data_IF_874602040643
#
_entry.id   IF_874602040643
#
_cell.length_a   1.000
_cell.length_b   1.000
_cell.length_c   1.000
_cell.angle_alpha   90.00
_cell.angle_beta   90.00
_cell.angle_gamma   90.00
#
_symmetry.space_group_name_H-M   'P 1'
#
loop_
_entity.id
_entity.type
_entity.pdbx_description
1 polymer ?
#
# COMPACT_ATOMS: atom_id res chain seq x y z
N UNK A 1 -13.32 8.77 4.01
CA UNK A 1 -13.79 8.97 2.39
C UNK A 1 -12.20 8.49 1.58
N UNK A 2 -12.47 7.58 0.82
CA UNK A 2 -10.91 6.87 -0.14
C UNK A 2 -11.14 8.26 -1.02
N UNK A 3 -9.20 9.06 -1.15
CA UNK A 3 -9.31 9.60 -1.74
C UNK A 3 -8.67 8.97 -3.32
N UNK A 4 -9.56 8.57 -4.08
CA UNK A 4 -9.33 7.87 -5.17
C UNK A 4 -9.56 9.09 -6.83
N UNK A 5 -8.68 9.03 -7.35
CA UNK A 5 -8.52 9.85 -8.58
C UNK A 5 -9.03 8.71 -9.94
N UNK A 6 -9.82 9.46 -10.42
CA UNK A 6 -10.25 8.31 -11.76
C UNK A 6 -10.39 9.14 -12.92
N UNK A 7 -9.48 8.26 -13.67
CA UNK A 7 -9.71 8.70 -15.70
C UNK A 7 -10.16 7.76 -16.36
N UNK A 8 -11.15 7.79 -17.30
CA UNK A 8 -11.67 6.85 -18.27
C UNK A 8 -12.06 7.36 -19.27
N UNK A 9 -11.22 6.72 -20.45
CA UNK A 9 -11.66 7.17 -21.98
C UNK A 9 -13.07 7.42 -22.62
N UNK A 10 -14.00 6.75 -21.87
CA UNK A 10 -15.29 7.16 -22.35
C UNK A 10 -16.23 8.51 -21.36
N UNK A 11 -15.35 9.23 -20.28
CA UNK A 11 -16.02 10.25 -19.28
C UNK A 11 -15.79 11.59 -19.91
N UNK A 12 -16.51 12.14 -20.22
CA UNK A 12 -17.16 13.85 -20.61
C UNK A 12 -17.18 14.84 -19.23
N UNK A 13 -16.66 13.81 -18.10
CA UNK A 13 -16.20 14.50 -17.26
C UNK A 13 -15.04 15.87 -17.55
N UNK A 14 -15.29 17.12 -16.65
CA UNK A 14 -14.28 17.79 -16.98
C UNK A 14 -13.02 18.06 -16.07
N UNK A 15 -13.26 17.14 -14.98
CA UNK A 15 -12.20 16.77 -14.43
C UNK A 15 -11.33 16.07 -15.16
N UNK A 16 -11.73 15.15 -15.88
CA UNK A 16 -11.10 13.96 -16.57
C UNK A 16 -10.11 14.03 -17.35
N UNK A 17 -9.32 15.31 -18.24
CA UNK A 17 -7.79 15.30 -18.36
C UNK A 17 -7.20 15.69 -17.40
N UNK A 18 -7.42 16.57 -16.42
CA UNK A 18 -6.74 16.96 -14.87
C UNK A 18 -6.20 15.40 -14.34
N UNK A 19 -7.23 14.87 -14.19
CA UNK A 19 -7.33 13.36 -13.59
C UNK A 19 -5.90 12.45 -14.09
N UNK A 20 -6.09 12.67 -15.54
CA UNK A 20 -5.36 11.73 -16.12
C UNK A 20 -3.56 12.46 -16.02
N UNK A 21 -3.81 14.09 -15.95
CA UNK A 21 -2.22 14.90 -15.26
C UNK A 21 -1.68 14.45 -13.97
N UNK A 22 -2.72 14.34 -13.33
CA UNK A 22 -2.16 14.01 -11.18
C UNK A 22 -1.94 12.36 -12.09
N UNK A 23 -2.29 12.16 -12.23
CA UNK A 23 -2.00 10.05 -12.37
C UNK A 23 -0.48 9.81 -13.23
N UNK A 24 -0.17 10.77 -13.97
CA UNK A 24 0.81 10.71 -14.99
C UNK A 24 1.62 11.15 -14.05
N UNK A 25 1.83 12.38 -13.35
CA UNK A 25 3.09 12.84 -12.65
C UNK A 25 3.10 11.80 -10.99
N UNK A 26 1.51 11.22 -10.91
CA UNK A 26 2.55 10.48 -9.46
C UNK A 26 3.14 9.17 -10.47
N UNK A 27 2.62 8.56 -11.19
CA UNK A 27 3.28 7.59 -12.23
C UNK A 27 4.82 7.90 -12.29
N UNK A 28 5.32 8.87 -12.57
CA UNK A 28 6.23 9.11 -13.15
C UNK A 28 7.16 9.25 -11.60
N UNK A 29 6.62 9.83 -11.02
CA UNK A 29 7.34 9.79 -8.99
C UNK A 29 7.97 8.48 -8.79
N UNK A 30 7.16 7.18 -9.46
CA UNK A 30 7.93 5.82 -9.41
C UNK A 30 9.21 5.23 -9.35
N UNK A 31 9.56 6.55 -10.20
CA UNK A 31 11.21 5.98 -11.03
C UNK A 31 12.09 5.69 -9.75
N UNK A 32 12.53 4.45 -9.87
CA UNK A 32 13.43 3.95 -8.71
C UNK A 32 12.69 3.12 -7.59
N UNK A 33 11.36 3.54 -8.09
CA UNK A 33 11.11 2.77 -6.48
C UNK A 33 10.46 1.39 -6.60
N UNK A 34 10.70 0.40 -5.10
CA UNK A 34 10.18 -0.71 -4.99
C UNK A 34 8.47 -0.86 -5.73
N UNK A 35 8.20 -1.36 -6.28
CA UNK A 35 6.58 -1.28 -6.43
C UNK A 35 6.04 -3.51 -6.21
N UNK A 36 5.03 -3.04 -6.11
CA UNK A 36 4.18 -4.69 -6.32
C UNK A 36 3.12 -4.34 -7.99
N UNK A 37 3.49 -5.33 -8.75
CA UNK A 37 2.78 -5.12 -9.98
C UNK A 37 2.21 -6.64 -9.44
N UNK A 38 0.41 -6.29 -9.72
CA UNK A 38 -0.25 -7.73 -9.36
C UNK A 38 -1.09 -7.54 -10.96
N UNK A 39 -1.80 -9.05 -10.89
CA UNK A 39 -2.84 -9.01 -12.27
C UNK A 39 -3.91 -9.98 -11.64
N UNK A 40 -5.44 -9.36 -11.32
CA UNK A 40 -6.22 -9.76 -11.44
C UNK A 40 -7.10 -10.08 -12.57
N UNK A 41 -8.28 -11.11 -12.74
CA UNK A 41 -9.42 -11.22 -13.67
C UNK A 41 -10.13 -11.23 -12.86
N UNK A 42 -10.83 -9.59 -13.37
CA UNK A 42 -12.86 -9.56 -13.11
C UNK A 42 -14.04 -10.68 -13.35
N UNK A 43 -13.96 -11.43 -12.03
CA UNK A 43 -15.31 -12.10 -12.41
C UNK A 43 -16.72 -11.78 -12.82
N UNK A 44 -17.21 -11.95 -13.85
CA UNK A 44 -18.47 -11.58 -14.67
C UNK A 44 -19.40 -11.27 -13.04
N UNK A 45 -19.81 -9.72 -13.34
CA UNK A 45 -20.82 -9.01 -12.65
C UNK A 45 -19.94 -8.66 -10.86
N UNK A 46 -18.41 -8.90 -11.06
CA UNK A 46 -18.10 -8.74 -9.49
C UNK A 46 -17.45 -7.26 -9.69
N UNK A 47 -17.53 -6.78 -8.73
CA UNK A 47 -16.55 -4.98 -8.40
C UNK A 47 -15.17 -5.74 -8.33
N UNK A 48 -14.54 -4.67 -8.27
CA UNK A 48 -12.69 -4.71 -8.02
C UNK A 48 -12.46 -4.28 -6.50
N UNK A 49 -13.38 -3.78 -6.18
CA UNK A 49 -13.36 -3.79 -4.59
C UNK A 49 -13.48 -5.29 -3.97
N UNK A 50 -13.79 -6.11 -4.27
CA UNK A 50 -14.01 -7.44 -4.16
C UNK A 50 -12.72 -8.75 -4.67
N UNK A 51 -11.94 -8.12 -5.25
CA UNK A 51 -10.67 -8.78 -5.53
C UNK A 51 -9.98 -8.51 -4.86
N UNK A 52 -9.82 -9.70 -4.39
CA UNK A 52 -8.00 -10.02 -3.23
C UNK A 52 -6.92 -9.30 -3.87
N UNK A 53 -6.19 -8.72 -3.51
CA UNK A 53 -5.06 -7.62 -3.61
C UNK A 53 -3.94 -8.07 -2.16
N UNK A 54 -4.65 -8.63 -1.46
CA UNK A 54 -3.72 -8.63 -0.22
C UNK A 54 -2.88 -10.47 -0.14
N UNK A 55 -3.14 -11.17 -0.94
CA UNK A 55 -2.94 -12.65 -1.02
C UNK A 55 -2.11 -12.65 -2.45
N UNK A 56 -1.05 -12.90 -2.23
CA UNK A 56 0.17 -13.11 -3.36
C UNK A 56 -0.37 -14.03 -4.78
N UNK A 57 -0.30 -13.66 -5.60
CA UNK A 57 -0.92 -15.34 -6.47
C UNK A 57 0.42 -14.92 -7.69
N UNK A 58 0.26 -16.10 -8.48
CA UNK A 58 1.24 -16.56 -9.58
C UNK A 58 1.88 -15.18 -10.51
N UNK A 59 1.26 -14.53 -10.89
CA UNK A 59 1.67 -12.76 -11.59
C UNK A 59 2.20 -12.03 -10.97
N UNK A 60 1.93 -12.01 -9.65
CA UNK A 60 2.75 -11.14 -8.44
C UNK A 60 4.03 -10.74 -8.64
N UNK A 61 4.43 -9.48 -8.48
CA UNK A 61 5.69 -9.31 -9.04
C UNK A 61 6.65 -8.49 -8.61
N UNK A 62 7.69 -8.22 -7.62
CA UNK A 62 8.05 -6.88 -7.00
C UNK A 62 9.39 -6.74 -7.51
N UNK A 63 9.63 -5.38 -8.06
CA UNK A 63 10.64 -4.86 -9.18
C UNK A 63 10.97 -3.35 -8.54
N UNK A 64 12.04 -3.12 -8.41
CA UNK A 64 12.45 -1.81 -8.81
C UNK A 64 11.60 -1.27 -10.10
N UNK A 65 10.96 0.08 -10.13
CA UNK A 65 10.62 0.83 -11.48
C UNK A 65 11.24 1.09 -11.79
N UNK A 66 11.82 1.53 -13.15
CA UNK A 66 12.56 2.49 -14.39
C UNK A 66 11.82 2.99 -15.09
N UNK A 67 11.79 4.10 -15.42
CA UNK A 67 11.82 5.12 -16.49
C UNK A 67 10.28 5.28 -16.52
N UNK A 68 9.48 5.14 -15.76
CA UNK A 68 7.71 5.48 -15.62
C UNK A 68 7.56 6.41 -16.11
N UNK A 69 6.49 5.93 -17.08
CA UNK A 69 5.80 7.45 -18.12
C UNK A 69 4.76 7.07 -18.42
N UNK A 70 3.97 7.79 -19.12
CA UNK A 70 2.25 7.37 -19.35
C UNK A 70 2.33 8.19 -20.80
N UNK A 71 2.30 8.10 -22.03
CA UNK A 71 2.19 8.27 -23.41
C UNK A 71 0.85 7.58 -23.71
N UNK A 72 0.05 9.14 -23.95
CA UNK A 72 -0.98 8.93 -24.34
C UNK A 72 -2.16 8.18 -23.13
N UNK A 73 -2.60 7.11 -23.44
CA UNK A 73 -3.14 6.60 -22.14
C UNK A 73 -2.76 5.14 -22.01
N UNK A 74 -1.35 4.86 -22.20
CA UNK A 74 -0.54 3.44 -22.11
C UNK A 74 0.02 3.81 -21.01
N UNK A 75 0.62 3.25 -20.00
CA UNK A 75 1.06 3.20 -18.72
C UNK A 75 2.17 2.26 -19.09
N UNK A 76 3.91 2.92 -19.32
CA UNK A 76 5.33 2.29 -19.78
C UNK A 76 6.01 2.02 -18.42
N UNK A 77 6.93 1.48 -18.30
CA UNK A 77 8.26 1.17 -17.68
C UNK A 77 8.41 -0.09 -17.14
N UNK A 78 9.91 -0.13 -16.99
CA UNK A 78 11.14 -1.08 -17.31
C UNK A 78 11.55 -1.51 -15.89
N UNK A 79 10.78 -3.21 -15.85
CA UNK A 79 12.07 -3.72 -14.35
C UNK A 79 13.18 -3.48 -14.62
N UNK A 80 13.29 -3.08 -13.47
CA UNK A 80 15.15 -3.26 -12.82
C UNK A 80 15.61 -4.84 -13.36
N UNK A 81 16.77 -5.08 -14.19
CA UNK A 81 17.51 -5.88 -14.48
C UNK A 81 16.55 -6.41 -15.82
N UNK A 82 15.91 -6.13 -16.08
CA UNK A 82 15.09 -6.67 -17.62
C UNK A 82 15.12 -5.48 -18.65
N UNK A 83 15.79 -6.01 -19.91
CA UNK A 83 15.83 -5.51 -21.12
C UNK A 83 14.38 -4.89 -21.76
N UNK A 84 13.25 -5.05 -21.36
CA UNK A 84 12.84 -4.70 -22.39
C UNK A 84 11.61 -4.11 -21.04
N UNK A 85 10.91 -2.84 -21.99
CA UNK A 85 9.49 -1.57 -21.21
C UNK A 85 8.39 -2.61 -21.35
N UNK A 86 7.61 -2.79 -20.14
CA UNK A 86 6.01 -3.06 -20.44
C UNK A 86 5.76 -1.79 -21.33
N UNK A 87 4.02 -2.18 -21.65
CA UNK A 87 3.00 -0.81 -21.75
C UNK A 87 1.81 -1.74 -21.64
N UNK A 88 1.11 -0.96 -20.73
CA UNK A 88 -0.61 -1.45 -20.51
C UNK A 88 -1.49 -0.04 -21.29
N UNK A 89 -1.79 -0.35 -22.44
CA UNK A 89 -2.77 0.32 -22.88
C UNK A 89 -4.54 0.86 -21.85
N UNK A 90 -5.02 1.97 -21.37
CA UNK A 90 -5.98 1.54 -20.38
C UNK A 90 -6.97 2.41 -21.29
N UNK A 91 -8.22 1.47 -21.06
CA UNK A 91 -9.43 2.14 -20.89
C UNK A 91 -9.95 3.03 -19.89
N UNK A 92 -9.25 2.93 -18.33
CA UNK A 92 -9.92 3.19 -17.08
C UNK A 92 -8.09 3.26 -16.65
N UNK A 93 -8.21 4.03 -15.68
CA UNK A 93 -7.38 4.22 -14.91
C UNK A 93 -7.82 4.75 -13.38
N UNK A 94 -7.39 4.37 -12.37
CA UNK A 94 -7.58 4.42 -11.15
C UNK A 94 -6.77 4.59 -9.93
N UNK A 95 -6.35 5.76 -9.61
CA UNK A 95 -5.41 6.17 -8.34
C UNK A 95 -5.90 6.38 -6.71
N UNK A 96 -5.21 5.11 -6.23
CA UNK A 96 -5.92 4.89 -5.14
C UNK A 96 -4.58 5.82 -4.18
N UNK A 97 -4.82 7.04 -3.72
CA UNK A 97 -3.91 7.77 -3.01
C UNK A 97 -3.73 7.12 -1.21
N UNK A 98 -4.83 6.68 -0.97
CA UNK A 98 -4.23 6.12 0.64
C UNK A 98 -3.69 5.27 0.79
N UNK A 99 -3.96 3.68 -0.39
CA UNK A 99 -3.10 2.79 -1.14
C UNK A 99 -1.94 2.90 -1.33
N UNK A 100 -1.63 3.95 -2.05
CA UNK A 100 -0.24 4.02 -3.07
C UNK A 100 -0.50 3.49 -4.18
N UNK A 101 -1.60 3.47 -4.88
CA UNK A 101 -1.46 2.07 -5.81
C UNK A 101 -2.43 2.91 -7.27
N UNK A 102 -1.75 2.32 -8.21
CA UNK A 102 -2.70 2.35 -9.45
C UNK A 102 -3.29 0.96 -10.26
N UNK A 103 -4.53 1.56 -10.30
CA UNK A 103 -4.99 0.04 -11.06
C UNK A 103 -5.91 0.75 -12.38
N UNK A 104 -4.99 -0.04 -13.52
CA UNK A 104 -5.41 -0.26 -14.74
C UNK A 104 -5.67 -0.69 -15.57
N UNK A 105 -7.35 -0.96 -15.86
CA UNK A 105 -8.04 -1.60 -16.23
C UNK A 105 -7.73 -1.57 -17.94
N UNK A 106 -7.63 -2.59 -18.21
CA UNK A 106 -6.63 -2.84 -19.94
C UNK A 106 -8.02 -2.89 -21.01
N UNK A 107 -7.46 -2.08 -22.13
CA UNK A 107 -8.47 -2.05 -23.67
C UNK A 107 -8.71 -2.97 -24.33
N UNK A 108 -7.33 -3.85 -24.17
CA UNK A 108 -7.71 -5.26 -25.13
C UNK A 108 -8.26 -6.41 -24.53
N UNK A 109 -8.32 -5.64 -22.67
CA UNK A 109 -8.56 -7.67 -22.25
C UNK A 109 -9.62 -6.93 -21.13
N UNK A 110 -10.63 -6.35 -21.27
CA UNK A 110 -11.91 -5.27 -20.56
C UNK A 110 -11.73 -5.76 -18.73
N UNK A 111 -11.95 -7.11 -18.42
CA UNK A 111 -11.83 -8.18 -17.28
C UNK A 111 -10.15 -7.96 -16.84
N UNK A 112 -9.23 -7.73 -17.16
CA UNK A 112 -8.17 -7.64 -16.80
C UNK A 112 -7.84 -6.45 -16.02
N UNK A 113 -7.05 -6.30 -14.86
CA UNK A 113 -6.88 -5.50 -14.18
C UNK A 113 -5.47 -5.46 -13.93
N UNK A 114 -4.49 -4.85 -14.20
CA UNK A 114 -3.42 -4.75 -13.75
C UNK A 114 -2.95 -3.55 -12.31
N UNK A 115 -2.65 -3.76 -11.23
CA UNK A 115 -2.40 -3.17 -10.28
C UNK A 115 -0.78 -2.78 -9.95
N UNK A 116 -0.50 -1.49 -9.82
CA UNK A 116 1.26 -1.30 -8.98
C UNK A 116 0.99 -0.47 -7.83
N UNK A 117 1.36 -1.18 -6.39
CA UNK A 117 1.38 -0.82 -6.02
C UNK A 117 2.89 -0.43 -5.17
N UNK A 118 3.13 1.04 -4.25
CA UNK A 118 4.05 0.71 -3.62
C UNK A 118 4.41 -0.01 -2.42
N UNK A 119 5.40 -0.81 -2.32
CA UNK A 119 5.73 -1.75 -1.53
C UNK A 119 6.33 -0.80 -0.14
N UNK A 120 5.17 -0.11 0.51
CA UNK A 120 5.51 0.57 1.86
C UNK A 120 5.06 -0.55 2.93
N UNK A 121 6.23 -0.44 4.01
CA UNK A 121 5.78 -1.16 4.74
C UNK A 121 4.26 -0.44 5.70
N UNK A 122 3.12 -0.96 5.75
CA UNK A 122 2.23 -0.05 6.44
C UNK A 122 2.16 -0.74 7.44
N UNK A 123 2.79 0.49 8.26
CA UNK A 123 2.24 -0.30 9.92
C UNK A 123 0.58 0.30 10.14
N UNK A 124 0.26 -0.80 10.68
CA UNK A 124 -1.27 -0.27 11.05
C UNK A 124 -1.05 0.77 12.69
N UNK A 125 -1.92 1.95 12.67
CA UNK A 125 -1.80 2.25 13.82
C UNK A 125 -3.15 1.89 14.50
N UNK A 126 -3.18 1.49 15.67
CA UNK A 126 -3.95 1.46 16.38
C UNK A 126 -3.94 2.61 17.84
N UNK A 127 -4.68 3.55 18.05
CA UNK A 127 -5.03 4.38 19.02
C UNK A 127 -5.48 3.51 20.42
N UNK A 128 -4.53 3.82 21.58
CA UNK A 128 -5.59 3.03 22.31
C UNK A 128 -5.59 4.30 23.49
N UNK A 129 -6.88 5.20 23.88
CA UNK A 129 -6.59 6.39 24.46
C UNK A 129 -6.84 5.95 26.60
N UNK A 130 -7.27 5.00 27.00
CA UNK A 130 -7.40 4.64 28.60
C UNK A 130 -7.06 3.12 28.21
N UNK A 131 -5.65 3.23 28.92
CA UNK A 131 -4.69 1.69 28.94
C UNK A 131 -4.51 1.43 30.09
N UNK A 132 -4.70 0.03 30.34
CA UNK A 132 -4.15 -0.63 31.46
C UNK A 132 -2.99 -1.21 30.82
N UNK A 133 -1.98 -1.25 31.73
CA UNK A 133 -0.21 -1.35 31.89
C UNK A 133 -0.47 -2.51 32.54
N UNK A 134 0.16 -3.61 32.07
CA UNK A 134 0.59 -4.94 33.06
C UNK A 134 2.15 -5.27 32.35
N UNK A 135 2.41 -5.93 33.71
CA UNK A 135 3.97 -6.18 33.13
C UNK A 135 4.40 -7.76 34.23
N UNK A 136 4.06 -8.49 33.37
CA UNK A 136 5.07 -9.92 34.42
C UNK A 136 5.97 -10.35 33.93
N UNK A 137 6.93 -11.45 34.49
CA UNK A 137 8.43 -12.11 34.31
C UNK A 137 7.53 -13.58 33.84
N UNK A 138 8.17 -14.06 32.32
CA UNK A 138 8.83 -15.32 32.42
C UNK A 138 10.16 -15.79 32.31
N UNK A 139 10.73 -15.96 33.37
CA UNK A 139 12.40 -16.74 32.86
C UNK A 139 12.76 -15.28 33.12
N UNK A 140 13.78 -14.74 32.39
CA UNK A 140 14.57 -13.43 32.01
C UNK A 140 13.85 -12.36 31.28
N UNK A 141 12.83 -13.03 30.37
CA UNK A 141 12.04 -11.95 30.06
C UNK A 141 10.88 -11.39 30.70
N UNK A 142 10.46 -9.87 30.26
CA UNK A 142 9.74 -9.80 30.28
C UNK A 142 8.24 -9.48 29.38
N UNK A 143 7.15 -9.92 29.74
CA UNK A 143 6.05 -9.55 29.29
C UNK A 143 5.35 -8.46 29.71
N UNK A 144 5.10 -7.34 28.67
CA UNK A 144 4.42 -6.26 28.98
C UNK A 144 2.89 -6.69 27.79
N UNK A 145 1.63 -6.26 28.74
CA UNK A 145 0.24 -6.07 28.09
C UNK A 145 -0.32 -5.06 28.12
N UNK A 146 -1.06 -4.54 27.20
CA UNK A 146 -1.37 -2.92 26.98
C UNK A 146 -3.22 -3.49 26.53
N UNK A 147 -4.17 -3.00 27.28
CA UNK A 147 -5.17 -3.43 27.27
C UNK A 147 -6.29 -2.23 27.51
N UNK A 148 -6.92 -2.01 26.29
CA UNK A 148 -8.45 -1.07 25.67
C UNK A 148 -9.34 -1.82 26.46
N UNK A 149 -10.30 -1.63 27.46
CA UNK A 149 -11.38 -2.01 27.91
C UNK A 149 -12.73 -1.95 26.78
N UNK A 150 -12.56 -0.36 26.60
CA UNK A 150 -13.86 0.00 25.61
C UNK A 150 -14.08 -0.41 24.42
N UNK A 151 -12.17 -0.72 23.79
CA UNK A 151 -12.05 -1.33 22.36
C UNK A 151 -12.44 -3.06 22.63
N UNK A 152 -12.20 -3.45 23.79
CA UNK A 152 -11.85 -4.80 24.11
C UNK A 152 -10.77 -5.58 23.45
N UNK A 153 -9.81 -4.48 23.63
CA UNK A 153 -8.58 -4.96 22.73
C UNK A 153 -7.42 -5.47 23.31
N UNK A 154 -6.37 -6.11 23.51
CA UNK A 154 -5.39 -6.60 24.42
C UNK A 154 -4.52 -6.96 23.84
N UNK A 155 -2.92 -5.98 23.49
CA UNK A 155 -2.09 -6.49 22.89
C UNK A 155 -0.63 -7.08 24.25
N UNK A 156 -0.21 -8.02 24.02
CA UNK A 156 0.78 -8.68 24.83
C UNK A 156 1.86 -8.80 23.98
N UNK A 157 3.04 -8.65 24.66
CA UNK A 157 4.40 -8.59 23.92
C UNK A 157 5.51 -8.87 24.63
N UNK A 158 6.49 -10.35 24.40
CA UNK A 158 7.83 -9.91 25.38
C UNK A 158 8.47 -9.45 24.82
N UNK A 159 9.80 -8.58 26.15
CA UNK A 159 10.83 -7.94 26.26
C UNK A 159 11.91 -8.83 26.62
N UNK A 160 12.98 -8.48 25.65
CA UNK A 160 14.12 -9.32 26.26
C UNK A 160 15.41 -8.20 26.99
N UNK A 161 16.30 -8.72 27.17
CA UNK A 161 16.45 -7.62 28.38
C UNK A 161 17.32 -6.97 27.65
N UNK A 162 17.51 -6.70 26.31
CA UNK A 162 18.59 -5.38 25.71
C UNK A 162 17.35 -4.72 25.33
N UNK A 163 15.96 -4.88 25.02
CA UNK A 163 14.93 -3.90 24.82
C UNK A 163 14.45 -3.75 26.16
N UNK A 164 14.73 -4.08 27.27
CA UNK A 164 14.11 -3.62 28.46
C UNK A 164 14.74 -2.52 29.21
N UNK A 165 16.30 -2.66 28.72
CA UNK A 165 17.33 -1.47 29.18
C UNK A 165 17.47 -0.35 28.42
N UNK A 166 16.68 -0.34 26.91
CA UNK A 166 16.38 0.80 25.95
C UNK A 166 15.29 1.50 26.53
N UNK A 167 13.63 0.73 26.89
CA UNK A 167 13.38 1.23 27.59
C UNK A 167 13.21 2.22 28.63
N UNK A 168 13.73 1.71 29.31
CA UNK A 168 14.44 1.89 30.49
C UNK A 168 15.78 3.84 30.71
N UNK A 169 15.73 3.40 29.60
CA UNK A 169 16.92 4.96 29.12
C UNK A 169 15.71 5.74 28.49
N UNK A 170 15.09 5.25 27.94
CA UNK A 170 14.00 6.37 26.92
C UNK A 170 12.99 7.07 27.53
N UNK A 171 12.66 5.84 29.05
CA UNK A 171 11.70 7.10 30.19
C UNK A 171 12.41 7.56 31.27
N UNK A 172 13.93 7.54 31.57
CA UNK A 172 14.68 8.24 32.20
C UNK A 172 14.83 9.36 31.46
N UNK A 173 15.01 9.52 30.29
CA UNK A 173 15.18 11.05 29.42
C UNK A 173 13.71 11.44 29.99
N UNK A 174 12.85 11.43 29.64
CA UNK A 174 11.44 11.92 29.62
C UNK A 174 11.47 12.29 31.23
N UNK A 175 11.61 12.01 31.81
CA UNK A 175 11.29 12.29 33.70
C UNK A 175 12.86 13.50 33.67
N UNK A 176 13.67 13.50 32.82
CA UNK A 176 14.84 14.67 33.23
C UNK A 176 14.33 15.76 31.89
N UNK A 177 13.09 16.12 31.09
CA UNK A 177 12.96 16.94 30.31
C UNK A 177 11.78 17.92 30.86
#
# INVERSE_FOLDING_TARGET
>A
MSQKIVWDSNSNEIDNPTNLGLIREWWENLNRQKILQAQRIIPPGASIDQLDWDTKQRFDQEYILLSPQIRGITVYGTPEGQAQEFGYTARRLELDLDNKSLSVYLQSQPDTVIRFSLVTTRYERITLKDVEIGATREGSDLVLSVRDKDKKIEIVFGINTGQQDYLLSRLKEIQES
#
